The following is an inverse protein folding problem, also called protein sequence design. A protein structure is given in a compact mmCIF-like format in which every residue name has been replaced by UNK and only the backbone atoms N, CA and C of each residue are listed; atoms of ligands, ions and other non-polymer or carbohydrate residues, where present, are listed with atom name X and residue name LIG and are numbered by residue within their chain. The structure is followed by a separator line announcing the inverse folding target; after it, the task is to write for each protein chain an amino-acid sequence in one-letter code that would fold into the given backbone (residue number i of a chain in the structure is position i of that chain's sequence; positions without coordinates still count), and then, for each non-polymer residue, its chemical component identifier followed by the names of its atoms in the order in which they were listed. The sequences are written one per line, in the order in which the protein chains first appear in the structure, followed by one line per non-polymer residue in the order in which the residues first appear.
data_IF_381382121853
#
_entry.id   IF_381382121853
#
_cell.length_a   1.000
_cell.length_b   1.000
_cell.length_c   1.000
_cell.angle_alpha   90.00
_cell.angle_beta   90.00
_cell.angle_gamma   90.00
#
_symmetry.space_group_name_H-M   'P 1'
#
loop_
_entity.id
_entity.type
_entity.pdbx_description
1 polymer ?
#
# COMPACT_ATOMS: atom_id res chain seq x y z
N UNK A 1 10.66 51.11 -1.59
CA UNK A 1 10.86 50.12 -0.96
C UNK A 1 10.33 49.16 0.36
N UNK A 2 9.85 47.88 0.03
CA UNK A 2 8.69 47.34 0.64
C UNK A 2 9.08 46.91 1.82
N UNK A 3 8.15 47.03 3.09
CA UNK A 3 8.34 46.24 4.42
C UNK A 3 7.58 45.17 4.12
N UNK A 4 8.47 43.95 4.38
CA UNK A 4 8.01 42.65 4.68
C UNK A 4 6.82 42.43 5.88
N UNK A 5 5.83 41.04 5.83
CA UNK A 5 5.18 41.04 6.84
C UNK A 5 5.85 40.11 7.72
N UNK A 6 5.95 39.53 8.69
CA UNK A 6 6.28 38.14 9.50
C UNK A 6 5.34 37.66 10.00
N UNK A 7 4.54 36.62 9.95
CA UNK A 7 3.49 35.80 10.68
C UNK A 7 4.15 35.52 12.48
N UNK A 8 3.08 35.93 13.46
CA UNK A 8 3.22 35.22 14.51
C UNK A 8 2.50 34.70 15.00
N UNK A 9 2.01 33.12 15.30
CA UNK A 9 1.04 32.74 15.88
C UNK A 9 1.31 32.68 17.28
N UNK A 10 -0.26 32.98 18.23
CA UNK A 10 -0.04 32.61 19.47
C UNK A 10 -0.12 31.13 20.36
N UNK A 11 0.84 30.73 21.05
CA UNK A 11 0.24 30.13 22.29
C UNK A 11 0.44 30.49 23.57
N UNK A 12 -0.16 29.81 24.52
CA UNK A 12 -0.16 30.05 25.98
C UNK A 12 0.83 30.23 26.85
N UNK A 13 0.94 30.40 27.92
CA UNK A 13 0.94 30.64 29.23
C UNK A 13 2.19 29.70 29.37
N UNK A 14 2.68 29.86 30.49
CA UNK A 14 2.83 29.78 32.21
C UNK A 14 3.58 30.20 32.86
N UNK A 15 3.15 30.99 34.14
CA UNK A 15 3.82 31.02 35.50
C UNK A 15 5.36 31.76 35.77
N UNK A 16 5.70 32.21 36.63
CA UNK A 16 6.24 32.57 38.01
C UNK A 16 6.86 33.77 38.24
N UNK A 17 6.79 34.76 39.18
CA UNK A 17 7.73 35.58 40.05
C UNK A 17 8.61 35.62 40.39
N UNK A 18 9.59 36.71 40.41
CA UNK A 18 10.58 36.71 41.19
C UNK A 18 10.74 38.68 41.13
N UNK A 19 11.16 38.53 42.99
CA UNK A 19 10.89 40.65 42.79
C UNK A 19 12.38 40.99 42.57
N UNK A 20 12.55 42.68 42.75
CA UNK A 20 12.74 43.67 43.53
C UNK A 20 13.07 44.34 42.97
N UNK A 21 12.45 45.76 43.45
CA UNK A 21 12.78 47.09 44.70
C UNK A 21 13.89 47.86 43.39
N UNK A 22 14.06 49.14 43.62
CA UNK A 22 13.17 50.46 44.20
C UNK A 22 13.17 51.42 43.50
N UNK A 23 11.84 52.47 43.43
CA UNK A 23 12.07 53.95 43.38
C UNK A 23 13.07 54.81 43.17
N UNK A 24 13.02 56.01 42.95
CA UNK A 24 12.29 57.09 43.25
C UNK A 24 11.71 58.00 41.72
N UNK A 25 11.00 58.79 42.12
CA UNK A 25 9.70 60.27 42.12
C UNK A 25 10.19 60.58 40.97
N UNK A 26 9.58 60.95 40.03
CA UNK A 26 8.84 62.40 39.44
C UNK A 26 9.54 63.45 39.00
N UNK A 27 9.24 63.95 37.51
CA UNK A 27 8.62 65.55 37.49
C UNK A 27 9.74 65.27 36.50
N UNK A 28 9.08 65.96 35.25
CA UNK A 28 8.91 66.53 34.27
C UNK A 28 8.09 67.08 32.99
N UNK A 29 7.60 67.84 32.37
CA UNK A 29 6.47 67.77 31.66
C UNK A 29 6.80 67.73 29.64
N UNK A 30 5.35 67.42 29.33
CA UNK A 30 5.94 66.66 27.63
C UNK A 30 5.87 67.64 26.59
N UNK A 31 6.67 67.24 25.80
CA UNK A 31 6.55 68.29 24.19
C UNK A 31 7.69 67.73 23.62
N UNK A 32 7.35 66.27 22.79
CA UNK A 32 7.45 65.80 20.94
C UNK A 32 6.89 65.30 20.98
N UNK A 33 5.47 65.94 20.13
CA UNK A 33 4.35 64.58 19.04
C UNK A 33 5.77 63.64 18.38
N UNK A 34 5.76 62.60 19.02
CA UNK A 34 5.97 61.01 18.13
C UNK A 34 4.93 60.96 17.39
N UNK A 35 4.71 60.86 16.09
CA UNK A 35 3.75 60.42 15.28
C UNK A 35 3.40 59.32 15.17
N UNK A 36 1.98 58.88 16.08
CA UNK A 36 1.90 57.64 15.83
C UNK A 36 1.83 57.14 14.48
N UNK A 37 2.56 56.12 14.04
CA UNK A 37 1.97 55.30 12.59
C UNK A 37 1.19 54.28 13.37
N UNK A 38 -0.22 54.68 12.84
CA UNK A 38 -1.10 53.69 13.02
C UNK A 38 -1.03 52.74 11.84
N UNK A 39 -0.34 51.76 11.98
CA UNK A 39 -0.43 50.38 10.92
C UNK A 39 -2.20 50.21 10.40
N UNK A 40 -2.45 50.75 9.64
CA UNK A 40 -3.76 50.35 8.59
C UNK A 40 -3.67 49.10 8.29
N UNK A 41 -4.65 48.29 9.07
CA UNK A 41 -5.37 46.94 8.89
C UNK A 41 -6.25 47.03 7.53
N UNK A 42 -5.69 46.74 6.23
CA UNK A 42 -6.44 46.56 5.06
C UNK A 42 -7.38 45.30 5.27
N UNK A 43 -8.45 45.43 4.86
CA UNK A 43 -9.96 44.54 5.34
C UNK A 43 -10.22 44.52 3.68
N UNK A 44 -10.62 42.97 3.22
CA UNK A 44 -10.45 42.94 1.81
C UNK A 44 -12.61 43.52 1.87
N UNK A 45 -12.97 43.87 1.44
CA UNK A 45 -14.90 43.39 0.93
C UNK A 45 -15.41 43.20 0.06
N UNK A 46 -14.93 43.01 -1.17
CA UNK A 46 -15.27 42.29 -2.11
C UNK A 46 -13.85 41.86 -3.19
N UNK A 47 -14.20 40.37 -4.07
CA UNK A 47 -13.17 40.83 -5.14
C UNK A 47 -13.87 40.97 -6.25
N UNK A 48 -13.72 41.98 -7.20
CA UNK A 48 -14.19 42.50 -8.40
C UNK A 48 -13.77 41.81 -9.41
N UNK A 49 -12.67 41.43 -9.64
CA UNK A 49 -11.99 40.62 -10.41
C UNK A 49 -9.94 40.15 -10.49
N UNK A 50 -9.66 38.45 -11.62
CA UNK A 50 -8.50 38.35 -11.85
C UNK A 50 -8.15 38.93 -12.90
N UNK A 51 -6.64 38.89 -13.50
CA UNK A 51 -6.07 39.47 -14.69
C UNK A 51 -4.81 38.74 -14.20
N UNK A 52 -4.16 38.46 -15.50
CA UNK A 52 -2.23 37.87 -15.94
C UNK A 52 -2.25 39.07 -16.00
N UNK A 53 -0.89 39.56 -14.80
CA UNK A 53 -0.55 40.68 -14.63
C UNK A 53 0.43 41.20 -15.95
N UNK A 54 -0.28 42.06 -16.71
CA UNK A 54 0.17 42.76 -17.91
C UNK A 54 1.78 43.27 -17.87
N UNK A 55 2.54 43.50 -16.89
CA UNK A 55 3.82 44.05 -16.35
C UNK A 55 5.00 43.01 -16.29
N UNK A 56 4.42 41.86 -15.54
CA UNK A 56 5.45 40.71 -15.33
C UNK A 56 5.57 39.26 -16.99
N UNK A 57 7.01 39.68 -17.08
CA UNK A 57 7.35 38.89 -18.01
C UNK A 57 6.92 36.85 -17.27
N UNK A 58 6.66 36.93 -16.68
CA UNK A 58 6.09 35.57 -15.41
C UNK A 58 4.58 35.67 -16.00
N UNK A 59 3.83 34.47 -15.50
CA UNK A 59 2.95 34.29 -15.73
C UNK A 59 2.14 34.62 -14.22
N UNK A 60 2.13 35.79 -13.70
CA UNK A 60 1.47 36.24 -12.48
C UNK A 60 0.51 36.76 -12.32
N UNK A 61 -0.58 36.04 -11.48
CA UNK A 61 -2.08 36.17 -11.36
C UNK A 61 -2.45 37.42 -10.37
N UNK A 62 -3.19 38.38 -11.00
CA UNK A 62 -3.40 39.60 -9.88
C UNK A 62 -4.75 39.34 -9.43
N UNK A 63 -5.88 40.15 -8.60
CA UNK A 63 -6.44 40.46 -7.81
C UNK A 63 -7.34 41.63 -7.75
N UNK A 64 -7.84 41.91 -7.86
CA UNK A 64 -9.02 43.36 -8.28
C UNK A 64 -9.55 43.18 -6.56
N UNK A 65 -8.75 43.99 -5.53
CA UNK A 65 -10.06 44.40 -4.60
C UNK A 65 -10.22 45.38 -4.14
N UNK A 66 -11.55 45.24 -3.27
CA UNK A 66 -13.02 46.45 -3.06
C UNK A 66 -12.25 46.51 -1.95
N UNK A 67 -11.17 47.23 -1.16
CA UNK A 67 -10.69 47.81 0.21
C UNK A 67 -12.06 48.37 0.83
N UNK A 68 -12.64 47.61 2.18
CA UNK A 68 -13.56 47.83 2.92
C UNK A 68 -13.18 49.37 3.45
N UNK A 69 -14.73 50.45 3.39
CA UNK A 69 -14.76 51.52 3.94
C UNK A 69 -13.72 52.21 3.02
N UNK A 70 -13.32 52.05 1.53
CA UNK A 70 -12.66 53.08 1.02
C UNK A 70 -13.57 53.33 0.03
N UNK A 71 -13.65 54.10 -0.86
CA UNK A 71 -13.78 54.41 -2.49
C UNK A 71 -13.68 52.79 -3.62
N UNK A 72 -14.68 53.06 -4.85
CA UNK A 72 -13.98 52.10 -5.61
C UNK A 72 -13.11 52.83 -6.14
N UNK A 73 -12.57 53.31 -6.72
CA UNK A 73 -11.16 54.63 -7.39
C UNK A 73 -9.71 54.27 -6.69
N UNK A 74 -10.11 53.41 -5.29
CA UNK A 74 -8.80 53.32 -4.45
C UNK A 74 -8.78 51.20 -4.48
N UNK A 75 -9.45 51.01 -5.57
CA UNK A 75 -9.29 49.71 -5.96
C UNK A 75 -8.36 49.32 -6.33
N UNK A 76 -7.32 48.57 -5.82
CA UNK A 76 -5.92 48.16 -6.27
C UNK A 76 -5.63 46.60 -6.51
N UNK A 77 -4.94 46.06 -7.25
CA UNK A 77 -4.60 45.19 -7.87
C UNK A 77 -3.18 44.53 -7.40
N UNK A 78 -3.61 43.62 -6.49
CA UNK A 78 -2.51 42.66 -5.60
C UNK A 78 -2.16 41.29 -6.19
N UNK A 79 -0.88 40.58 -5.76
CA UNK A 79 -0.62 39.82 -5.87
C UNK A 79 -1.39 38.82 -5.36
N UNK A 80 -2.49 37.33 -6.11
CA UNK A 80 -2.61 36.64 -5.78
C UNK A 80 -2.46 35.91 -4.28
N UNK A 81 -1.24 35.24 -3.87
CA UNK A 81 -0.06 34.98 -3.27
C UNK A 81 -0.52 35.36 -1.46
N UNK A 82 -0.74 36.83 -1.70
CA UNK A 82 -0.91 37.20 -0.99
C UNK A 82 -2.38 37.06 -0.11
N UNK A 83 -3.43 36.78 -0.60
CA UNK A 83 -4.44 36.56 -0.08
C UNK A 83 -5.18 35.32 -0.57
N UNK A 84 -4.28 33.89 -0.43
CA UNK A 84 -4.69 32.65 -0.49
C UNK A 84 -5.71 32.27 0.51
N UNK A 85 -5.05 32.71 1.40
CA UNK A 85 -6.51 32.22 2.87
C UNK A 85 -6.97 33.24 3.30
N UNK A 86 -7.51 34.37 2.21
CA UNK A 86 -8.84 35.26 2.28
C UNK A 86 -9.68 34.41 2.24
N UNK A 87 -10.80 34.51 3.17
CA UNK A 87 -11.90 34.06 3.14
C UNK A 87 -13.20 34.29 1.88
N UNK A 88 -13.17 35.63 1.57
CA UNK A 88 -13.21 36.13 0.63
C UNK A 88 -13.38 36.31 -0.50
N UNK A 89 -11.43 35.73 -1.26
CA UNK A 89 -10.96 35.28 -2.07
C UNK A 89 -11.30 33.78 -2.24
N UNK A 90 -11.62 32.95 -1.46
CA UNK A 90 -12.18 31.74 -1.49
C UNK A 90 -13.44 31.52 -1.74
N UNK A 91 -14.37 31.89 -1.45
CA UNK A 91 -15.53 32.49 -1.36
C UNK A 91 -15.89 32.66 -3.00
N UNK A 92 -15.72 33.89 -3.84
CA UNK A 92 -15.24 34.25 -4.95
C UNK A 92 -14.71 33.20 -5.91
N UNK A 93 -13.84 32.90 -5.62
CA UNK A 93 -13.65 31.53 -6.22
C UNK A 93 -14.70 30.11 -6.58
N UNK A 94 -15.26 30.01 -5.48
CA UNK A 94 -15.92 29.00 -5.22
C UNK A 94 -17.06 29.23 -5.95
N UNK A 95 -17.91 30.41 -5.82
CA UNK A 95 -18.87 31.19 -6.75
C UNK A 95 -18.54 31.15 -8.07
N UNK A 96 -17.83 31.15 -8.64
CA UNK A 96 -17.62 31.20 -9.97
C UNK A 96 -17.17 29.89 -11.02
N UNK A 97 -16.57 29.62 -9.76
CA UNK A 97 -16.41 27.87 -10.41
C UNK A 97 -17.69 27.10 -10.40
N UNK A 98 -18.19 27.09 -9.38
CA UNK A 98 -19.79 26.25 -9.23
C UNK A 98 -20.89 26.83 -9.89
N UNK A 99 -20.99 28.37 -10.42
CA UNK A 99 -21.39 28.69 -11.17
C UNK A 99 -21.11 28.46 -13.08
N UNK A 100 -19.68 28.06 -13.33
CA UNK A 100 -19.57 27.74 -14.68
C UNK A 100 -18.54 26.36 -14.69
N UNK A 101 -19.39 25.23 -13.67
CA UNK A 101 -18.63 24.38 -13.46
C UNK A 101 -18.28 23.11 -15.24
N UNK A 102 -19.43 22.98 -15.20
CA UNK A 102 -19.15 22.58 -16.67
C UNK A 102 -18.76 23.10 -18.06
N UNK A 103 -18.92 24.47 -18.26
CA UNK A 103 -18.07 24.99 -18.52
C UNK A 103 -16.38 24.97 -18.89
N UNK A 104 -15.87 24.75 -17.59
CA UNK A 104 -14.55 24.96 -16.66
C UNK A 104 -13.90 23.44 -17.36
N UNK A 105 -15.05 22.72 -17.08
CA UNK A 105 -14.71 21.01 -17.21
C UNK A 105 -14.53 20.40 -18.90
N UNK A 106 -15.58 21.43 -19.97
CA UNK A 106 -15.27 21.10 -21.17
C UNK A 106 -13.99 21.63 -21.60
N UNK A 107 -13.50 22.85 -21.35
CA UNK A 107 -12.22 23.45 -21.46
C UNK A 107 -11.35 22.88 -21.04
N UNK A 108 -11.04 22.41 -19.67
CA UNK A 108 -10.19 21.38 -19.42
C UNK A 108 -10.30 20.51 -19.88
N UNK A 109 -11.16 19.42 -20.85
CA UNK A 109 -11.16 17.84 -21.14
C UNK A 109 -10.39 18.21 -22.58
N UNK A 110 -10.71 19.56 -23.36
CA UNK A 110 -10.22 20.20 -24.42
C UNK A 110 -8.77 20.56 -24.52
N UNK A 111 -7.93 21.02 -23.28
CA UNK A 111 -6.93 20.78 -23.03
C UNK A 111 -6.12 19.56 -22.71
N UNK A 112 -6.56 18.83 -22.03
CA UNK A 112 -6.37 17.58 -21.80
C UNK A 112 -6.13 16.72 -23.12
N UNK A 113 -7.02 16.64 -24.07
CA UNK A 113 -6.90 16.42 -25.08
C UNK A 113 -6.30 16.63 -26.29
N UNK A 114 -5.78 17.69 -26.15
CA UNK A 114 -4.55 18.08 -26.74
C UNK A 114 -3.22 17.83 -26.60
N UNK A 115 -3.14 17.21 -24.93
CA UNK A 115 -1.52 16.82 -24.69
C UNK A 115 -2.14 15.38 -24.02
N UNK A 116 -3.20 14.88 -24.64
CA UNK A 116 -3.30 13.35 -24.68
C UNK A 116 -1.87 12.87 -25.28
N UNK A 117 -0.73 13.01 -26.31
CA UNK A 117 -0.17 12.00 -26.76
C UNK A 117 1.25 12.42 -25.62
N UNK A 118 1.31 13.26 -25.48
CA UNK A 118 2.61 14.01 -24.34
C UNK A 118 2.54 12.71 -22.94
N UNK A 119 1.16 12.93 -22.11
CA UNK A 119 0.80 12.00 -21.46
C UNK A 119 1.06 10.52 -21.24
N UNK A 120 0.36 10.24 -22.81
CA UNK A 120 0.50 8.58 -23.04
C UNK A 120 2.23 8.46 -23.02
N UNK A 121 3.01 9.33 -23.93
CA UNK A 121 4.56 9.26 -24.08
C UNK A 121 5.54 9.43 -22.74
N UNK A 122 4.93 9.93 -21.56
CA UNK A 122 5.50 10.37 -20.75
C UNK A 122 5.48 9.15 -19.51
N UNK A 123 4.24 7.98 -19.78
CA UNK A 123 3.53 7.31 -19.31
C UNK A 123 4.51 5.88 -19.97
N UNK A 124 4.71 5.71 -21.05
CA UNK A 124 5.27 4.68 -21.83
C UNK A 124 7.24 4.37 -21.46
N UNK A 125 7.96 6.16 -21.27
CA UNK A 125 8.79 5.74 -21.47
C UNK A 125 9.38 6.05 -19.58
N UNK A 126 8.91 6.84 -19.12
CA UNK A 126 9.29 6.76 -17.91
C UNK A 126 8.62 6.29 -16.81
N UNK A 127 9.58 5.84 -15.71
CA UNK A 127 8.92 5.32 -14.14
C UNK A 127 7.82 6.48 -13.40
N UNK A 128 6.91 6.10 -12.65
CA UNK A 128 6.23 6.68 -12.16
C UNK A 128 6.97 7.90 -11.27
N UNK A 129 8.08 7.51 -10.37
CA UNK A 129 9.08 8.77 -9.57
C UNK A 129 9.47 9.46 -10.29
N UNK A 130 9.70 9.22 -11.82
CA UNK A 130 10.35 10.50 -12.63
C UNK A 130 9.79 11.31 -13.20
N UNK A 131 8.01 10.90 -13.59
CA UNK A 131 6.75 12.07 -13.71
C UNK A 131 6.57 12.44 -12.43
N UNK A 132 6.53 12.12 -11.73
CA UNK A 132 6.05 13.13 -10.19
C UNK A 132 7.18 13.74 -9.63
N UNK A 133 8.45 13.67 -10.53
CA UNK A 133 9.54 14.46 -10.14
C UNK A 133 9.00 16.25 -11.18
N UNK A 134 8.41 15.92 -12.17
CA UNK A 134 8.09 16.90 -13.04
C UNK A 134 6.42 17.71 -12.32
N UNK A 135 5.82 16.86 -11.86
CA UNK A 135 4.55 17.67 -11.29
C UNK A 135 4.73 17.92 -9.95
N UNK A 136 5.49 17.80 -9.21
CA UNK A 136 5.76 18.09 -7.76
C UNK A 136 6.46 20.05 -7.84
N UNK A 137 6.32 20.60 -7.03
CA UNK A 137 4.99 21.38 -6.26
C UNK A 137 4.21 21.56 -7.46
N UNK A 138 3.26 20.97 -7.17
CA UNK A 138 1.80 21.33 -7.62
C UNK A 138 0.62 21.87 -7.04
N UNK A 139 0.13 22.84 -7.26
CA UNK A 139 -0.67 23.51 -6.34
C UNK A 139 -1.93 23.25 -6.71
N UNK A 140 -3.24 22.81 -6.31
CA UNK A 140 -4.55 23.17 -6.76
C UNK A 140 -5.26 23.85 -6.56
N UNK A 141 -4.88 24.97 -5.27
CA UNK A 141 -5.56 26.29 -5.41
C UNK A 141 -5.23 27.13 -6.32
N UNK A 142 -3.67 27.11 -7.07
CA UNK A 142 -3.29 28.10 -8.60
C UNK A 142 -3.74 27.73 -9.72
N UNK A 143 -4.21 26.58 -9.92
CA UNK A 143 -5.15 25.61 -10.65
C UNK A 143 -6.46 26.03 -10.79
N UNK A 144 -6.91 25.75 -10.13
CA UNK A 144 -8.38 26.64 -9.59
C UNK A 144 -8.51 28.07 -9.93
N UNK A 145 -7.71 29.04 -9.58
CA UNK A 145 -7.99 30.28 -10.12
C UNK A 145 -7.55 30.53 -11.67
N UNK A 146 -6.83 29.34 -12.00
CA UNK A 146 -7.20 29.51 -13.31
C UNK A 146 -7.84 29.36 -14.22
N UNK A 147 -8.73 27.64 -13.70
CA UNK A 147 -10.05 27.28 -13.59
C UNK A 147 -10.82 28.25 -13.88
N UNK A 148 -10.93 29.43 -12.82
CA UNK A 148 -11.83 30.50 -12.87
C UNK A 148 -11.70 31.09 -13.85
N UNK A 149 -10.64 31.47 -14.08
CA UNK A 149 -9.97 32.88 -15.31
C UNK A 149 -10.37 32.38 -16.37
N UNK A 150 -10.51 31.34 -17.02
CA UNK A 150 -11.08 30.74 -18.17
C UNK A 150 -12.42 30.86 -18.01
N UNK A 151 -13.25 31.46 -17.09
CA UNK A 151 -14.76 32.29 -17.13
C UNK A 151 -15.15 33.39 -17.36
N UNK A 152 -13.93 33.77 -16.76
CA UNK A 152 -14.13 35.52 -16.13
C UNK A 152 -13.75 36.33 -17.79
N UNK A 153 -12.69 35.75 -18.81
CA UNK A 153 -12.68 36.72 -20.12
C UNK A 153 -12.57 35.78 -21.51
N UNK A 154 -12.65 36.17 -22.56
CA UNK A 154 -13.05 35.35 -23.59
C UNK A 154 -11.29 34.68 -23.99
N UNK A 155 -10.55 35.93 -24.31
CA UNK A 155 -9.23 35.53 -24.52
C UNK A 155 -8.16 35.86 -23.47
N UNK A 156 -6.97 34.93 -23.29
CA UNK A 156 -5.78 34.91 -22.52
C UNK A 156 -4.73 35.12 -23.69
N UNK A 157 -3.43 35.80 -23.14
CA UNK A 157 -1.95 35.92 -23.64
C UNK A 157 -1.93 34.63 -23.96
N UNK A 158 -0.67 34.17 -24.77
CA UNK A 158 0.01 32.87 -25.37
C UNK A 158 0.43 32.32 -23.81
N UNK A 159 1.17 33.20 -22.96
CA UNK A 159 1.77 32.78 -21.73
C UNK A 159 0.86 31.85 -21.27
N UNK A 160 -0.42 32.38 -20.72
CA UNK A 160 -1.41 32.03 -20.02
C UNK A 160 -1.62 30.78 -20.16
N UNK A 161 -1.78 30.43 -21.80
CA UNK A 161 -2.19 28.89 -22.10
C UNK A 161 -1.23 28.01 -21.84
N UNK A 162 -0.16 28.82 -22.49
CA UNK A 162 1.20 27.72 -22.18
C UNK A 162 1.34 27.35 -20.68
N UNK A 163 0.93 28.12 -19.62
CA UNK A 163 0.93 27.50 -18.25
C UNK A 163 -0.22 26.64 -17.77
N UNK A 164 -1.04 27.35 -18.46
CA UNK A 164 -2.49 25.88 -18.04
C UNK A 164 -2.32 24.91 -18.52
N UNK A 165 -2.04 24.83 -19.66
CA UNK A 165 -1.33 23.16 -20.40
C UNK A 165 -0.32 22.60 -19.59
N UNK A 166 0.49 23.19 -18.98
CA UNK A 166 1.76 22.67 -18.08
C UNK A 166 0.66 22.30 -16.50
N UNK A 167 -0.35 23.44 -16.26
CA UNK A 167 -0.93 22.82 -14.96
C UNK A 167 -2.31 21.67 -15.39
N UNK A 168 -2.66 21.68 -16.39
CA UNK A 168 -3.26 20.22 -16.87
C UNK A 168 -2.81 19.10 -16.82
N UNK A 169 -1.32 18.92 -17.68
CA UNK A 169 -0.39 17.92 -17.05
C UNK A 169 -0.36 17.54 -15.66
N UNK A 170 -0.29 18.64 -15.16
CA UNK A 170 0.19 18.19 -13.43
C UNK A 170 -0.48 17.78 -12.80
N UNK A 171 -1.96 18.74 -12.80
CA UNK A 171 -3.53 17.59 -12.37
C UNK A 171 -3.69 16.81 -12.94
N UNK A 172 -3.81 16.10 -13.98
CA UNK A 172 -3.54 15.21 -14.51
C UNK A 172 -2.54 13.15 -13.75
N UNK A 173 -1.31 13.56 -13.51
CA UNK A 173 -0.84 12.64 -12.78
C UNK A 173 -0.72 12.87 -10.90
N UNK A 174 -0.87 14.31 -10.98
CA UNK A 174 -1.62 14.48 -9.17
C UNK A 174 -2.60 13.50 -8.91
N UNK A 175 -3.62 13.85 -9.96
CA UNK A 175 -4.95 13.16 -9.22
C UNK A 175 -4.97 11.67 -9.54
N UNK A 176 -4.12 11.08 -11.00
CA UNK A 176 -3.73 10.17 -10.66
C UNK A 176 -2.89 9.08 -9.75
N UNK A 177 -2.22 10.02 -9.44
CA UNK A 177 -1.00 9.02 -8.40
C UNK A 177 -1.87 8.82 -6.82
N UNK A 178 -3.04 10.51 -6.66
CA UNK A 178 -3.61 10.63 -5.39
C UNK A 178 -4.93 9.46 -5.51
N UNK A 179 -5.38 8.63 -6.54
CA UNK A 179 -6.65 8.17 -6.69
C UNK A 179 -5.77 6.68 -6.41
N UNK A 180 -4.59 6.96 -6.81
CA UNK A 180 -3.69 5.20 -6.93
C UNK A 180 -3.72 4.87 -5.53
N UNK A 181 -2.94 5.96 -4.68
CA UNK A 181 -3.01 5.88 -3.16
C UNK A 181 -4.20 5.27 -2.55
N UNK A 182 -5.17 6.53 -2.67
CA UNK A 182 -6.49 5.83 -1.91
C UNK A 182 -6.98 4.41 -1.92
N UNK A 183 -6.54 4.19 -3.43
CA UNK A 183 -7.40 2.79 -3.60
C UNK A 183 -5.99 1.64 -3.26
N UNK A 184 -5.14 2.17 -2.80
CA UNK A 184 -4.12 1.09 -2.34
C UNK A 184 -4.58 1.03 -0.51
N UNK A 185 -4.40 1.67 -0.13
CA UNK A 185 -4.59 2.17 1.09
C UNK A 185 -6.08 1.70 1.97
N UNK A 186 -7.00 1.43 1.03
CA UNK A 186 -8.46 0.73 1.02
C UNK A 186 -7.98 -0.78 1.20
N UNK A 187 -7.51 -1.18 0.19
CA UNK A 187 -7.09 -2.44 -0.05
C UNK A 187 -5.83 -2.96 1.07
N UNK A 188 -5.31 -2.10 1.41
CA UNK A 188 -4.41 -2.48 2.87
C UNK A 188 -4.83 -2.24 4.01
N UNK A 189 -5.80 -1.77 4.25
CA UNK A 189 -6.69 -1.76 5.44
C UNK A 189 -7.59 -2.93 5.48
N UNK A 190 -8.22 -3.58 4.32
CA UNK A 190 -9.10 -4.61 3.76
C UNK A 190 -8.20 -5.90 4.61
N UNK A 191 -7.11 -5.52 3.87
CA UNK A 191 -6.09 -7.07 4.09
C UNK A 191 -5.57 -6.84 5.48
N UNK A 192 -5.33 -6.02 5.82
CA UNK A 192 -4.96 -5.81 7.33
C UNK A 192 -6.13 -6.52 8.31
N UNK A 193 -7.26 -5.94 7.86
CA UNK A 193 -8.28 -6.67 8.86
C UNK A 193 -8.24 -8.30 8.50
N UNK A 194 -8.28 -8.36 7.11
CA UNK A 194 -8.59 -10.07 7.66
C UNK A 194 -7.26 -10.90 8.07
N UNK A 195 -5.85 -10.56 7.70
CA UNK A 195 -4.87 -11.20 8.12
C UNK A 195 -4.26 -11.19 9.59
N UNK A 196 -5.01 -9.68 10.20
CA UNK A 196 -4.85 -9.27 11.70
C UNK A 196 -3.11 -9.13 11.89
N UNK A 197 -2.76 -8.75 10.66
CA UNK A 197 -1.16 -8.05 10.77
C UNK A 197 -1.47 -6.66 9.96
N UNK A 198 -0.71 -5.33 10.54
CA UNK A 198 0.16 -4.40 9.52
C UNK A 198 0.30 -4.95 8.02
N UNK A 199 -0.47 -4.29 7.18
CA UNK A 199 -0.14 -4.77 6.04
C UNK A 199 -0.14 -3.25 4.98
N UNK A 200 0.89 -3.54 4.39
CA UNK A 200 0.84 -2.21 3.61
C UNK A 200 1.01 -2.08 1.86
N UNK A 201 0.24 -1.30 1.19
CA UNK A 201 0.18 -1.61 -0.39
C UNK A 201 1.11 -0.63 -1.19
N UNK A 202 2.04 -0.65 -2.13
CA UNK A 202 2.79 0.08 -2.28
C UNK A 202 2.57 -0.04 -3.68
N UNK A 203 2.95 1.14 -4.90
CA UNK A 203 3.67 1.31 -5.56
C UNK A 203 4.39 2.53 -6.47
N UNK A 204 5.19 2.63 -6.43
CA UNK A 204 6.31 3.54 -6.85
C UNK A 204 7.08 3.54 -8.35
N UNK A 205 6.83 2.34 -9.11
CA UNK A 205 7.17 2.21 -10.46
C UNK A 205 5.96 2.52 -11.03
N UNK A 206 4.96 2.28 -10.99
CA UNK A 206 3.62 2.87 -12.22
C UNK A 206 2.08 2.86 -11.05
N UNK A 207 1.63 3.48 -12.18
CA UNK A 207 -0.02 3.63 -11.54
C UNK A 207 -0.69 2.56 -11.49
N UNK A 208 -0.18 1.14 -11.85
CA UNK A 208 -1.16 -0.16 -11.51
C UNK A 208 -1.79 -0.12 -10.31
N UNK A 209 -2.17 -0.84 -10.66
CA UNK A 209 -3.44 -1.43 -9.27
C UNK A 209 -3.29 -2.99 -8.96
N UNK A 210 -3.16 -3.57 -7.92
CA UNK A 210 -2.87 -4.91 -7.63
C UNK A 210 -4.24 -5.15 -8.50
N UNK A 211 -4.34 -7.07 -9.21
CA UNK A 211 -5.33 -7.38 -9.66
C UNK A 211 -6.83 -7.81 -8.62
N UNK A 212 -7.51 -7.40 -9.18
CA UNK A 212 -9.23 -8.02 -8.78
C UNK A 212 -9.18 -9.03 -8.33
N UNK A 213 -8.96 -9.72 -7.17
CA UNK A 213 -9.27 -10.85 -6.78
C UNK A 213 -10.44 -10.65 -5.39
N UNK A 214 -10.40 -12.10 -4.71
CA UNK A 214 -11.53 -11.82 -3.55
C UNK A 214 -10.82 -12.43 -2.44
N UNK A 215 -10.11 -11.80 -1.60
CA UNK A 215 -9.41 -11.93 -0.63
C UNK A 215 -9.92 -13.21 0.63
N UNK A 216 -9.52 -14.68 0.79
CA UNK A 216 -10.00 -15.04 1.31
C UNK A 216 -8.62 -15.99 2.43
N UNK A 217 -8.77 -16.14 3.66
CA UNK A 217 -7.63 -16.53 4.34
C UNK A 217 -7.37 -17.82 4.87
N UNK A 218 -8.35 -18.73 3.98
CA UNK A 218 -8.89 -20.33 4.46
C UNK A 218 -9.30 -20.94 2.95
N UNK A 219 -8.80 -21.71 3.14
CA UNK A 219 -8.89 -22.65 1.87
C UNK A 219 -10.60 -22.83 1.70
N UNK A 220 -11.04 -22.98 1.00
CA UNK A 220 -12.94 -23.85 0.50
C UNK A 220 -12.98 -24.37 -0.51
N UNK A 221 -13.79 -25.22 -0.90
CA UNK A 221 -14.44 -26.20 -1.40
C UNK A 221 -15.50 -25.71 -2.08
N UNK A 222 -15.71 -25.82 -3.76
CA UNK A 222 -17.03 -25.52 -4.38
C UNK A 222 -17.73 -26.41 -4.17
N UNK A 223 -18.93 -26.49 -4.86
CA UNK A 223 -20.25 -27.30 -4.89
C UNK A 223 -20.28 -28.50 -5.95
N UNK A 224 -20.15 -29.88 -5.49
CA UNK A 224 -19.89 -31.05 -6.36
C UNK A 224 -18.33 -31.60 -5.97
N UNK A 225 -17.55 -30.73 -5.27
CA UNK A 225 -16.02 -31.27 -4.70
C UNK A 225 -16.00 -32.73 -3.82
N UNK A 226 -17.51 -33.31 -3.27
CA UNK A 226 -17.80 -34.08 -2.68
C UNK A 226 -17.79 -35.77 -3.69
N UNK A 227 -18.36 -35.58 -4.53
CA UNK A 227 -18.89 -36.10 -5.50
C UNK A 227 -17.69 -37.39 -6.41
N UNK A 228 -16.62 -35.98 -6.48
CA UNK A 228 -15.19 -36.65 -6.95
C UNK A 228 -14.67 -37.05 -6.45
N UNK A 229 -14.10 -37.28 -4.94
CA UNK A 229 -13.13 -38.25 -4.33
C UNK A 229 -13.59 -38.62 -2.82
N UNK A 230 -13.56 -40.13 -2.59
CA UNK A 230 -13.62 -41.10 -1.87
C UNK A 230 -12.43 -40.86 -0.66
N UNK A 231 -12.56 -40.24 0.24
CA UNK A 231 -12.25 -40.45 1.66
C UNK A 231 -12.40 -41.18 2.55
N UNK A 232 -12.18 -42.00 2.78
CA UNK A 232 -12.55 -42.81 3.83
C UNK A 232 -11.72 -42.75 4.80
N UNK A 233 -12.48 -41.93 5.75
CA UNK A 233 -11.47 -41.64 7.59
C UNK A 233 -11.20 -42.79 8.05
N UNK A 234 -9.41 -42.86 8.65
CA UNK A 234 -9.03 -43.55 9.33
C UNK A 234 -9.56 -43.64 10.59
N UNK A 235 -11.15 -44.66 11.17
CA UNK A 235 -11.30 -44.98 12.07
C UNK A 235 -10.37 -44.83 13.71
N UNK A 236 -9.49 -45.45 13.23
CA UNK A 236 -8.42 -45.78 14.21
C UNK A 236 -7.37 -44.27 14.59
N UNK A 237 -7.48 -43.44 13.72
CA UNK A 237 -6.51 -42.42 13.99
C UNK A 237 -6.99 -41.03 14.93
N UNK A 238 -5.82 -40.92 16.20
CA UNK A 238 -5.94 -40.15 16.74
C UNK A 238 -6.52 -38.90 17.02
N UNK A 239 -7.79 -38.90 17.24
CA UNK A 239 -8.85 -37.24 17.34
C UNK A 239 -7.89 -36.09 17.76
N UNK A 240 -6.81 -36.59 18.68
CA UNK A 240 -5.91 -35.55 19.27
C UNK A 240 -5.07 -35.50 20.34
N UNK A 241 -3.99 -34.95 21.09
CA UNK A 241 -3.27 -35.36 22.14
C UNK A 241 -4.32 -35.40 23.18
N UNK A 242 -3.51 -35.71 24.30
CA UNK A 242 -4.03 -35.87 25.70
C UNK A 242 -2.84 -34.92 26.52
N UNK A 243 -2.27 -34.05 26.42
CA UNK A 243 -0.60 -33.40 26.76
C UNK A 243 -1.41 -32.56 28.15
N UNK A 244 -2.03 -31.94 27.60
CA UNK A 244 -2.58 -30.53 28.98
C UNK A 244 -2.23 -29.00 27.84
N UNK A 245 -2.19 -28.77 28.59
CA UNK A 245 -1.58 -26.99 28.82
C UNK A 245 -0.26 -26.70 28.99
N UNK A 246 0.49 -26.29 27.77
CA UNK A 246 1.73 -25.84 27.81
C UNK A 246 2.56 -27.41 27.39
N UNK A 247 2.26 -28.57 27.59
CA UNK A 247 2.93 -29.78 28.40
C UNK A 247 3.31 -30.45 26.30
N UNK A 248 3.10 -29.81 25.21
CA UNK A 248 3.27 -30.55 24.29
C UNK A 248 4.47 -30.36 23.74
N UNK A 249 5.63 -31.32 23.49
CA UNK A 249 7.03 -30.85 23.32
C UNK A 249 7.46 -32.47 22.84
N UNK A 250 9.11 -32.53 22.06
CA UNK A 250 9.56 -33.70 21.89
C UNK A 250 9.09 -34.37 22.12
N UNK A 251 9.17 -34.86 23.60
CA UNK A 251 9.29 -35.99 24.66
C UNK A 251 8.01 -36.68 24.97
N UNK A 252 6.59 -35.71 24.46
CA UNK A 252 5.38 -36.22 24.78
C UNK A 252 4.62 -36.87 23.78
N UNK A 253 3.66 -37.49 23.89
CA UNK A 253 2.73 -38.56 23.32
C UNK A 253 1.96 -37.46 22.83
N UNK A 254 2.42 -36.69 22.33
CA UNK A 254 1.27 -35.53 21.41
C UNK A 254 1.38 -36.07 19.85
N UNK A 255 0.66 -35.04 18.86
CA UNK A 255 -0.01 -35.27 17.55
C UNK A 255 1.08 -35.98 16.46
N UNK A 256 2.39 -35.24 16.31
CA UNK A 256 3.45 -35.88 15.68
C UNK A 256 3.37 -37.34 16.01
N UNK A 257 3.96 -37.87 17.02
CA UNK A 257 4.02 -38.94 17.50
C UNK A 257 2.87 -39.78 17.33
N UNK A 258 1.80 -39.34 17.68
CA UNK A 258 0.34 -40.65 17.62
C UNK A 258 0.67 -40.84 16.03
N UNK A 259 0.95 -40.29 15.09
CA UNK A 259 0.94 -40.75 13.73
C UNK A 259 2.37 -40.69 13.31
N UNK A 260 3.17 -41.47 14.18
CA UNK A 260 4.70 -41.88 13.78
C UNK A 260 5.31 -40.39 12.75
N UNK A 261 5.11 -39.27 13.00
CA UNK A 261 5.83 -38.15 12.79
C UNK A 261 6.62 -37.60 13.45
N UNK A 262 7.68 -36.40 12.93
CA UNK A 262 8.42 -36.16 14.21
C UNK A 262 8.38 -34.83 13.94
N UNK A 263 8.35 -34.13 15.58
CA UNK A 263 8.18 -33.11 16.17
C UNK A 263 8.75 -31.65 15.58
N UNK A 264 8.17 -30.81 14.70
CA UNK A 264 8.46 -30.01 13.69
C UNK A 264 8.97 -29.04 14.23
N UNK A 265 8.28 -28.23 15.67
CA UNK A 265 9.00 -27.12 16.07
C UNK A 265 9.47 -26.81 17.54
N UNK A 266 10.25 -25.87 17.59
CA UNK A 266 11.59 -25.76 18.59
C UNK A 266 10.36 -24.49 19.06
N UNK A 267 10.57 -24.28 20.66
CA UNK A 267 10.54 -22.74 20.56
C UNK A 267 11.28 -21.53 20.69
N UNK A 268 10.82 -20.54 20.09
CA UNK A 268 11.37 -19.35 19.71
C UNK A 268 10.93 -18.22 21.17
N UNK A 269 11.58 -16.60 20.94
CA UNK A 269 10.60 -16.03 22.26
C UNK A 269 8.90 -16.14 21.88
N UNK A 270 8.70 -15.70 20.82
CA UNK A 270 7.19 -15.69 21.14
C UNK A 270 6.69 -16.43 19.85
N UNK A 271 7.25 -17.21 18.87
CA UNK A 271 6.90 -18.17 18.08
C UNK A 271 7.53 -19.50 18.03
N UNK A 272 6.85 -20.10 17.63
CA UNK A 272 7.12 -21.52 17.04
C UNK A 272 7.85 -21.46 16.25
N UNK A 273 9.61 -22.33 15.89
CA UNK A 273 10.45 -21.84 14.92
C UNK A 273 10.56 -23.20 14.09
N UNK A 274 10.28 -24.00 13.16
CA UNK A 274 10.91 -24.78 12.43
C UNK A 274 12.02 -25.34 12.79
N UNK A 275 12.53 -26.83 13.26
CA UNK A 275 13.02 -27.54 13.24
C UNK A 275 13.87 -28.42 12.68
N UNK A 276 12.85 -28.82 11.31
CA UNK A 276 13.49 -30.46 10.54
C UNK A 276 14.38 -29.55 9.24
N UNK A 277 15.21 -30.57 8.80
CA UNK A 277 15.67 -30.52 7.35
C UNK A 277 14.11 -30.47 6.85
N UNK A 278 13.68 -30.01 5.20
CA UNK A 278 13.27 -30.39 3.94
C UNK A 278 13.28 -31.57 4.04
N UNK A 279 11.30 -31.89 3.79
CA UNK A 279 10.80 -33.09 3.21
C UNK A 279 9.81 -34.02 4.32
N UNK A 280 9.28 -33.12 5.09
CA UNK A 280 8.18 -33.71 6.30
C UNK A 280 6.91 -33.33 6.18
N UNK A 281 5.97 -33.93 6.52
CA UNK A 281 4.17 -32.85 6.77
C UNK A 281 4.51 -32.63 8.28
N UNK A 282 4.02 -31.21 8.82
CA UNK A 282 3.99 -30.79 9.92
C UNK A 282 2.68 -31.34 10.28
N UNK A 283 2.74 -32.28 11.56
CA UNK A 283 1.37 -32.62 11.90
C UNK A 283 1.24 -31.72 13.00
N UNK A 284 0.45 -30.74 13.34
CA UNK A 284 0.01 -29.52 14.26
C UNK A 284 -1.33 -30.40 15.27
N UNK A 285 -1.08 -29.87 16.44
CA UNK A 285 -2.44 -29.87 16.97
C UNK A 285 -2.98 -29.30 16.53
N UNK A 286 -4.70 -30.13 16.62
CA UNK A 286 -5.78 -29.63 16.07
C UNK A 286 -6.92 -29.16 17.19
N UNK A 287 -8.38 -28.85 16.52
CA UNK A 287 -9.17 -28.57 17.71
C UNK A 287 -9.27 -29.37 18.39
N UNK A 288 -9.73 -30.87 18.15
CA UNK A 288 -9.54 -31.49 19.34
C UNK A 288 -8.85 -32.14 20.12
N UNK A 289 -7.39 -31.42 20.37
CA UNK A 289 -6.52 -31.46 21.36
C UNK A 289 -6.45 -31.18 22.71
N UNK A 290 -6.66 -31.57 23.52
CA UNK A 290 -6.27 -30.78 25.17
C UNK A 290 -5.27 -29.98 25.47
N UNK A 291 -4.55 -29.31 24.66
CA UNK A 291 -3.65 -28.61 24.72
C UNK A 291 -4.09 -26.88 24.24
N UNK A 292 -3.35 -26.21 24.89
CA UNK A 292 -4.22 -24.68 24.49
C UNK A 292 -3.77 -24.35 23.33
N UNK A 293 -4.17 -23.06 23.78
CA UNK A 293 -4.00 -22.29 21.76
C UNK A 293 -2.47 -21.35 21.93
N UNK A 294 -1.52 -21.63 23.11
CA UNK A 294 -0.15 -21.55 22.98
C UNK A 294 0.89 -22.31 22.96
N UNK A 295 -0.01 -23.44 22.54
CA UNK A 295 0.74 -24.77 22.16
C UNK A 295 1.84 -25.11 21.41
N UNK A 296 3.36 -24.97 21.92
CA UNK A 296 4.24 -25.11 20.73
C UNK A 296 3.94 -25.64 19.13
N UNK A 297 3.47 -26.92 19.44
CA UNK A 297 2.84 -27.32 18.21
C UNK A 297 1.39 -27.20 17.21
N UNK A 298 1.01 -25.66 17.72
CA UNK A 298 0.07 -24.83 16.95
C UNK A 298 0.93 -24.13 15.73
N UNK A 299 2.09 -23.81 15.94
CA UNK A 299 3.13 -22.89 15.32
C UNK A 299 2.68 -22.00 14.12
N UNK A 300 1.96 -22.62 13.07
CA UNK A 300 1.09 -22.00 12.03
C UNK A 300 -0.14 -21.28 12.73
N UNK A 301 -0.56 -21.46 13.95
CA UNK A 301 -1.72 -20.71 14.47
C UNK A 301 -1.58 -19.91 15.17
N UNK A 302 -0.27 -19.49 15.77
CA UNK A 302 -0.01 -18.83 16.21
C UNK A 302 0.20 -17.04 15.57
N UNK A 303 -0.59 -16.17 16.32
CA UNK A 303 -0.47 -15.25 15.81
C UNK A 303 0.76 -14.13 15.27
N UNK A 304 1.03 -13.86 14.69
CA UNK A 304 2.43 -13.23 13.52
C UNK A 304 2.55 -11.77 14.30
N UNK A 305 3.94 -11.35 14.35
CA UNK A 305 4.68 -10.23 15.36
C UNK A 305 5.36 -9.38 13.88
N UNK A 306 5.03 -9.67 12.86
CA UNK A 306 5.45 -9.00 11.52
C UNK A 306 4.72 -8.03 10.58
N UNK A 307 4.87 -7.65 9.96
CA UNK A 307 4.27 -6.67 9.04
C UNK A 307 4.85 -7.14 7.59
N UNK A 308 3.63 -7.21 6.52
CA UNK A 308 3.81 -7.21 5.28
C UNK A 308 3.34 -6.19 4.39
N UNK A 309 4.28 -5.67 3.10
CA UNK A 309 3.59 -5.22 2.10
C UNK A 309 3.51 -6.30 1.00
N UNK A 310 2.51 -5.94 0.29
CA UNK A 310 2.57 -5.89 -1.21
C UNK A 310 3.17 -4.89 -2.26
N UNK A 311 3.84 -5.08 -3.07
CA UNK A 311 4.83 -4.20 -3.71
C UNK A 311 4.80 -4.41 -5.29
N UNK A 312 4.84 -3.45 -5.69
CA UNK A 312 5.02 -3.35 -7.07
C UNK A 312 6.64 -3.19 -7.33
N UNK A 313 7.08 -4.74 -7.91
CA UNK A 313 8.91 -4.91 -8.18
C UNK A 313 8.66 -4.40 -9.90
N UNK A 314 10.35 -3.82 -10.13
CA UNK A 314 10.53 -3.40 -11.09
C UNK A 314 10.80 -4.50 -12.46
N UNK A 315 10.49 -5.63 -12.19
CA UNK A 315 10.14 -6.55 -13.05
C UNK A 315 9.57 -8.06 -12.93
N UNK A 316 9.04 -7.71 -11.98
CA UNK A 316 8.17 -9.49 -11.69
C UNK A 316 6.88 -9.11 -11.31
N UNK A 317 6.62 -8.24 -11.88
CA UNK A 317 4.96 -7.32 -11.36
C UNK A 317 4.97 -7.77 -9.91
N UNK A 318 3.44 -7.75 -8.95
CA UNK A 318 3.45 -7.28 -8.08
C UNK A 318 4.38 -8.42 -6.44
N UNK A 319 4.74 -8.12 -5.44
CA UNK A 319 5.76 -9.22 -4.63
C UNK A 319 5.32 -9.10 -3.73
N UNK A 320 5.42 -9.58 -2.48
CA UNK A 320 5.54 -9.75 -0.88
C UNK A 320 6.79 -9.24 -0.26
N UNK A 321 6.59 -8.63 0.53
CA UNK A 321 8.27 -7.94 1.24
C UNK A 321 7.94 -7.92 2.65
N UNK A 322 9.10 -8.17 3.60
CA UNK A 322 9.01 -7.31 5.13
C UNK A 322 8.93 -6.35 5.04
N UNK A 323 8.02 -5.44 5.70
CA UNK A 323 8.14 -4.17 5.88
C UNK A 323 7.52 -3.54 7.02
N UNK A 324 7.94 -4.41 8.00
CA UNK A 324 8.77 -3.88 9.66
C UNK A 324 9.69 -3.22 10.09
N UNK A 325 10.29 -1.88 9.46
CA UNK A 325 11.09 -0.75 9.53
C UNK A 325 11.00 -0.15 10.47
N UNK A 326 9.31 -0.22 11.44
CA UNK A 326 8.98 0.76 12.56
C UNK A 326 9.88 -0.33 13.68
N UNK A 327 9.20 -1.35 13.89
CA UNK A 327 10.23 -2.14 15.37
C UNK A 327 11.27 -3.17 14.88
N UNK A 328 11.96 -2.87 13.24
CA UNK A 328 13.18 -3.64 12.98
C UNK A 328 12.61 -4.76 13.23
N UNK A 329 11.67 -5.64 13.07
CA UNK A 329 11.39 -6.99 12.97
C UNK A 329 12.27 -7.62 11.93
N UNK A 330 12.80 -8.75 12.22
CA UNK A 330 13.51 -9.72 11.39
C UNK A 330 12.50 -10.56 11.62
N UNK A 331 12.06 -11.02 10.26
CA UNK A 331 11.10 -12.53 10.26
C UNK A 331 12.26 -13.79 10.06
N UNK A 332 12.52 -14.54 11.64
CA UNK A 332 13.90 -15.15 12.16
C UNK A 332 13.66 -16.88 10.91
N UNK A 333 15.06 -17.13 10.53
CA UNK A 333 14.60 -18.71 10.03
C UNK A 333 13.85 -19.66 10.66
N UNK A 334 12.51 -20.73 10.35
CA UNK A 334 11.81 -21.30 10.60
C UNK A 334 10.89 -20.72 11.09
N UNK A 335 10.22 -19.64 10.86
CA UNK A 335 8.91 -18.67 11.31
C UNK A 335 8.05 -18.88 10.26
N UNK A 336 6.73 -19.10 10.70
CA UNK A 336 5.67 -18.93 10.10
C UNK A 336 5.27 -18.02 9.28
N UNK A 337 5.70 -17.45 7.90
CA UNK A 337 4.96 -16.26 7.08
C UNK A 337 3.28 -16.22 6.76
N UNK A 338 2.92 -17.27 6.35
CA UNK A 338 1.47 -16.96 5.36
C UNK A 338 0.86 -18.21 4.83
N UNK A 339 0.29 -18.74 5.22
CA UNK A 339 -0.53 -20.45 4.10
C UNK A 339 -0.90 -19.45 3.00
N UNK A 340 -0.66 -20.44 1.81
CA UNK A 340 -1.26 -20.12 0.77
C UNK A 340 -2.64 -20.71 0.36
N UNK A 341 -3.47 -19.53 -0.16
CA UNK A 341 -5.09 -19.67 0.42
C UNK A 341 -5.77 -19.89 -0.81
N UNK A 342 -6.95 -20.58 -1.33
CA UNK A 342 -7.63 -20.61 -2.79
C UNK A 342 -8.98 -21.19 -2.37
N UNK A 343 -9.02 -21.55 -3.69
CA UNK A 343 -10.33 -22.41 -4.28
C UNK A 343 -9.42 -23.98 -4.23
N UNK A 344 -10.45 -24.79 -3.26
CA UNK A 344 -9.62 -26.48 -3.47
C UNK A 344 -10.26 -26.78 -4.72
N UNK A 345 -9.38 -27.13 -6.06
CA UNK A 345 -10.04 -28.02 -6.75
C UNK A 345 -9.40 -29.49 -6.68
N UNK A 346 -10.15 -30.13 -8.12
CA UNK A 346 -9.41 -31.94 -8.16
C UNK A 346 -8.65 -31.70 -9.50
N UNK A 347 -7.82 -32.84 -9.60
CA UNK A 347 -6.81 -32.60 -10.40
C UNK A 347 -7.49 -32.63 -12.05
N UNK A 348 -9.07 -33.09 -12.21
CA UNK A 348 -9.31 -32.91 -13.80
C UNK A 348 -9.58 -31.13 -13.85
N UNK A 349 -10.66 -30.64 -12.70
CA UNK A 349 -10.21 -29.37 -12.79
C UNK A 349 -9.29 -28.46 -12.83
N UNK A 350 -8.15 -28.53 -12.23
CA UNK A 350 -7.09 -28.05 -12.49
C UNK A 350 -6.11 -27.67 -13.82
N UNK A 351 -6.34 -29.41 -14.52
CA UNK A 351 -6.13 -29.17 -15.77
C UNK A 351 -7.18 -28.59 -16.70
N UNK A 352 -7.83 -28.16 -16.89
CA UNK A 352 -9.00 -27.29 -17.28
C UNK A 352 -8.36 -25.94 -17.83
N UNK A 353 -8.23 -25.84 -15.85
CA UNK A 353 -7.71 -24.24 -16.02
C UNK A 353 -6.37 -23.89 -15.93
N UNK A 354 -5.42 -24.43 -16.18
CA UNK A 354 -4.24 -24.16 -16.02
C UNK A 354 -3.69 -22.80 -16.78
N UNK A 355 -4.22 -22.76 -18.14
CA UNK A 355 -3.89 -21.46 -18.70
C UNK A 355 -3.95 -19.85 -18.14
N UNK A 356 -4.92 -19.51 -16.93
CA UNK A 356 -5.71 -19.03 -16.77
C UNK A 356 -5.36 -18.91 -15.11
N UNK A 357 -4.35 -19.54 -14.12
CA UNK A 357 -4.29 -19.57 -12.68
C UNK A 357 -3.23 -19.50 -11.73
N UNK A 358 -3.42 -19.80 -10.71
CA UNK A 358 -2.27 -19.90 -10.41
C UNK A 358 -2.55 -21.08 -8.99
N UNK A 359 -2.14 -22.07 -9.68
CA UNK A 359 -1.96 -23.39 -8.72
C UNK A 359 -1.04 -23.80 -8.39
N UNK A 360 -1.47 -24.49 -7.20
CA UNK A 360 -0.85 -24.89 -6.45
C UNK A 360 -0.91 -26.84 -5.89
N UNK A 361 -0.23 -27.64 -6.01
CA UNK A 361 -0.56 -28.19 -5.58
C UNK A 361 -0.52 -29.16 -4.24
N UNK A 362 -1.10 -29.95 -3.92
CA UNK A 362 -1.30 -30.31 -2.50
C UNK A 362 -0.75 -32.22 -2.52
N UNK A 363 -0.22 -32.30 -3.57
CA UNK A 363 0.67 -33.78 -3.60
C UNK A 363 2.27 -33.98 -3.27
N UNK A 364 2.35 -34.26 -2.35
CA UNK A 364 3.63 -34.59 -1.93
C UNK A 364 4.17 -35.57 -2.41
N UNK A 365 3.29 -36.57 -2.88
CA UNK A 365 4.22 -38.16 -3.57
C UNK A 365 4.00 -38.27 -4.74
N UNK A 366 3.32 -37.14 -5.98
CA UNK A 366 2.94 -37.64 -7.19
C UNK A 366 2.61 -38.58 -7.81
N UNK A 367 1.92 -39.31 -6.25
CA UNK A 367 0.88 -40.74 -6.79
C UNK A 367 -0.69 -40.64 -8.11
N UNK A 368 -0.45 -41.63 -9.33
CA UNK A 368 -1.62 -41.09 -10.03
C UNK A 368 -2.67 -40.76 -9.55
N UNK A 369 -3.15 -40.56 -8.10
CA UNK A 369 -4.46 -40.41 -7.47
C UNK A 369 -4.38 -39.25 -6.36
N UNK A 370 -3.54 -38.26 -6.38
CA UNK A 370 -3.36 -37.01 -6.11
C UNK A 370 -4.55 -36.16 -6.10
N UNK A 371 -5.12 -35.80 -4.92
CA UNK A 371 -6.26 -35.36 -4.44
C UNK A 371 -7.00 -33.48 -4.91
N UNK A 372 -6.05 -32.68 -4.70
CA UNK A 372 -6.32 -31.59 -4.56
C UNK A 372 -5.29 -31.00 -4.89
N UNK A 373 -5.59 -29.59 -5.48
CA UNK A 373 -4.90 -28.58 -6.17
C UNK A 373 -5.56 -27.22 -5.55
N UNK A 374 -4.88 -26.24 -4.78
CA UNK A 374 -5.51 -24.95 -4.58
C UNK A 374 -5.22 -23.83 -5.59
N UNK A 375 -6.30 -23.45 -6.14
CA UNK A 375 -6.39 -22.38 -7.33
C UNK A 375 -6.73 -20.52 -6.45
N UNK A 376 -5.90 -20.07 -6.67
CA UNK A 376 -5.25 -18.33 -5.78
C UNK A 376 -5.90 -17.71 -7.28
N UNK A 377 -6.39 -18.10 -8.04
CA UNK A 377 -6.70 -16.87 -9.66
C UNK A 377 -7.53 -16.12 -9.07
N UNK A 378 -9.16 -16.70 -9.16
CA UNK A 378 -10.40 -15.30 -8.23
C UNK A 378 -10.33 -15.13 -7.05
N UNK A 379 -9.42 -16.38 -5.99
CA UNK A 379 -9.88 -16.05 -4.60
C UNK A 379 -8.48 -16.94 -4.13
N UNK A 380 -7.45 -15.86 -3.35
CA UNK A 380 -6.60 -16.24 -2.67
C UNK A 380 -6.30 -14.88 -1.37
N UNK A 381 -4.91 -15.27 -0.69
CA UNK A 381 -4.56 -14.31 0.05
C UNK A 381 -3.29 -13.50 -0.57
N UNK A 382 -2.58 -12.86 0.07
CA UNK A 382 -0.87 -12.08 0.00
C UNK A 382 -0.45 -13.44 -0.85
N UNK A 383 -0.44 -14.42 -0.59
CA UNK A 383 0.81 -15.66 -0.66
C UNK A 383 0.91 -16.00 -2.25
N UNK A 384 -0.13 -15.78 -3.37
CA UNK A 384 0.12 -15.32 -4.47
C UNK A 384 0.25 -14.38 -4.88
N UNK A 385 1.08 -13.63 -4.44
CA UNK A 385 1.92 -12.56 -4.69
C UNK A 385 3.23 -12.50 -4.55
N UNK A 386 4.09 -13.91 -4.22
CA UNK A 386 4.85 -14.31 -3.61
C UNK A 386 5.90 -14.83 -4.89
N UNK A 387 6.93 -14.02 -5.21
CA UNK A 387 7.31 -14.51 -6.69
C UNK A 387 8.58 -15.29 -6.43
N UNK A 388 8.70 -16.01 -7.58
CA UNK A 388 10.28 -16.84 -7.46
C UNK A 388 11.70 -16.21 -7.61
N UNK A 389 12.25 -16.87 -6.96
CA UNK A 389 13.62 -17.15 -6.72
C UNK A 389 14.51 -18.50 -6.99
N UNK A 390 15.19 -18.18 -7.69
CA UNK A 390 16.60 -19.32 -7.71
C UNK A 390 17.03 -19.93 -6.68
N UNK A 391 17.34 -18.63 -5.59
CA UNK A 391 18.15 -18.49 -4.72
C UNK A 391 16.88 -18.19 -3.44
N UNK A 392 15.97 -18.77 -3.14
CA UNK A 392 14.85 -18.12 -2.55
C UNK A 392 15.56 -17.85 -0.69
N UNK A 393 14.35 -17.15 -0.15
CA UNK A 393 14.41 -17.19 1.51
C UNK A 393 13.55 -17.84 2.08
N UNK A 394 12.19 -18.48 1.37
CA UNK A 394 11.61 -19.17 1.69
C UNK A 394 10.98 -20.44 1.40
N UNK A 395 10.83 -21.53 1.74
CA UNK A 395 10.07 -22.51 1.34
C UNK A 395 8.22 -23.09 1.80
N UNK A 396 7.85 -23.50 0.67
CA UNK A 396 6.14 -24.24 1.57
C UNK A 396 6.75 -25.59 2.18
N UNK A 397 5.51 -25.62 2.63
CA UNK A 397 5.90 -27.10 3.58
C UNK A 397 4.09 -27.40 3.91
N UNK A 398 3.80 -28.51 4.24
CA UNK A 398 3.01 -29.03 4.03
C UNK A 398 2.06 -29.05 5.75
N UNK A 399 1.31 -28.78 6.20
CA UNK A 399 0.80 -29.03 7.30
C UNK A 399 -0.67 -29.36 7.64
N UNK A 400 -0.92 -30.01 8.49
CA UNK A 400 -1.95 -31.21 8.75
C UNK A 400 -2.39 -31.17 9.83
N UNK A 401 -3.30 -31.85 10.86
CA UNK A 401 -3.46 -31.88 12.13
C UNK A 401 -3.80 -33.56 12.26
N UNK A 402 -3.95 -34.17 13.60
CA UNK A 402 -3.80 -35.04 13.89
C UNK A 402 -4.46 -36.18 13.18
N UNK A 403 -5.43 -35.67 12.43
CA UNK A 403 -6.30 -36.36 11.26
C UNK A 403 -5.60 -36.84 10.39
N UNK A 404 -4.50 -36.57 10.20
CA UNK A 404 -3.54 -36.49 8.45
C UNK A 404 -5.14 -35.77 7.30
N UNK A 405 -5.80 -35.83 7.43
CA UNK A 405 -7.11 -35.65 6.15
C UNK A 405 -6.62 -34.69 5.35
N UNK A 406 -6.83 -35.46 3.91
CA UNK A 406 -6.21 -34.66 3.05
C UNK A 406 -6.54 -32.86 2.11
N UNK A 407 -8.08 -33.61 2.61
CA UNK A 407 -9.01 -32.23 2.63
C UNK A 407 -8.38 -31.08 3.53
N UNK A 408 -8.21 -31.52 4.57
CA UNK A 408 -7.57 -30.19 5.77
C UNK A 408 -6.10 -29.81 5.53
N UNK A 409 -5.35 -30.67 4.17
CA UNK A 409 -3.76 -30.39 4.17
C UNK A 409 -3.30 -28.85 4.04
N UNK A 410 -2.75 -28.10 4.51
CA UNK A 410 -2.20 -26.28 4.36
C UNK A 410 -1.70 -26.42 3.65
N UNK A 411 -0.86 -25.23 2.84
CA UNK A 411 0.07 -24.63 2.70
C UNK A 411 0.75 -23.49 3.25
N UNK A 412 1.29 -24.34 3.64
CA UNK A 412 2.07 -23.03 4.93
C UNK A 412 3.72 -22.53 4.26
N UNK A 413 3.94 -21.14 4.25
CA UNK A 413 5.16 -21.14 4.11
C UNK A 413 6.04 -20.02 5.25
N UNK A 414 7.08 -20.97 5.69
CA UNK A 414 8.52 -20.36 6.37
C UNK A 414 9.50 -20.16 5.70
N UNK A 415 10.01 -19.00 6.38
CA UNK A 415 11.38 -18.58 5.92
C UNK A 415 12.14 -19.45 6.36
N UNK A 416 13.59 -19.49 5.36
CA UNK A 416 14.52 -20.97 5.28
C UNK A 416 15.85 -19.89 5.73
N UNK A 417 15.45 -18.56 5.88
CA UNK A 417 16.87 -17.85 6.57
C UNK A 417 16.01 -16.53 7.00
N UNK A 418 17.09 -16.13 8.26
CA UNK A 418 17.19 -14.48 8.28
C UNK A 418 15.86 -13.40 6.95
N UNK A 419 15.00 -13.35 7.24
CA UNK A 419 14.65 -11.91 6.31
C UNK A 419 14.21 -10.63 6.97
N UNK A 420 15.54 -9.99 6.51
CA UNK A 420 15.23 -8.70 7.05
C UNK A 420 14.01 -7.63 6.65
N UNK A 421 13.63 -6.66 7.43
CA UNK A 421 13.06 -5.23 6.91
C UNK A 421 13.37 -4.80 5.42
N UNK A 422 12.78 -4.80 4.65
CA UNK A 422 12.50 -4.55 3.08
C UNK A 422 12.97 -5.50 2.21
N UNK A 423 13.31 -6.98 2.58
CA UNK A 423 13.34 -8.15 1.87
C UNK A 423 12.18 -8.36 1.41
N UNK A 424 12.51 -8.95 -0.34
CA UNK A 424 11.63 -9.33 -0.77
C UNK A 424 11.19 -11.04 -0.55
N UNK A 425 10.24 -11.46 0.08
CA UNK A 425 10.02 -12.81 0.69
C UNK A 425 9.41 -13.90 -0.95
N UNK A 426 10.79 -14.79 -0.83
CA UNK A 426 10.61 -15.44 -2.68
C UNK A 426 10.71 -17.06 -2.40
N UNK A 427 9.86 -18.09 -2.93
CA UNK A 427 10.06 -19.59 -3.29
C UNK A 427 10.34 -19.98 -4.53
N UNK A 428 11.29 -21.40 -4.47
CA UNK A 428 11.65 -22.04 -5.82
C UNK A 428 10.37 -22.21 -6.15
N UNK A 429 9.60 -22.10 -7.02
CA UNK A 429 8.47 -22.83 -7.98
C UNK A 429 8.53 -23.93 -8.43
N UNK A 430 10.16 -24.09 -8.47
CA UNK A 430 10.58 -25.85 -9.12
C UNK A 430 11.54 -25.98 -8.42
N UNK A 431 11.73 -26.84 -7.08
CA UNK A 431 12.55 -27.17 -6.65
C UNK A 431 13.38 -28.50 -7.17
N UNK A 432 14.40 -28.60 -7.39
CA UNK A 432 15.07 -29.40 -8.46
C UNK A 432 14.64 -31.03 -8.32
N UNK A 433 14.21 -31.35 -7.28
CA UNK A 433 13.40 -32.38 -6.97
C UNK A 433 11.90 -32.46 -7.84
N UNK A 434 11.58 -31.79 -8.29
CA UNK A 434 10.45 -31.54 -8.71
C UNK A 434 10.36 -30.79 -10.59
N UNK A 435 11.32 -30.99 -11.09
CA UNK A 435 11.16 -30.23 -12.68
C UNK A 435 10.01 -31.51 -13.23
N UNK A 436 9.10 -31.08 -13.68
CA UNK A 436 7.97 -31.56 -14.80
C UNK A 436 8.62 -31.85 -16.34
N UNK A 437 8.85 -33.38 -16.50
CA UNK A 437 9.40 -33.34 -17.59
C UNK A 437 9.15 -32.46 -18.83
N UNK A 438 9.63 -31.84 -19.14
CA UNK A 438 9.06 -30.84 -20.45
C UNK A 438 8.23 -31.67 -21.57
N UNK A 439 6.70 -31.07 -21.71
CA UNK A 439 5.83 -31.78 -22.70
C UNK A 439 5.88 -30.63 -23.60
N UNK A 440 6.64 -30.95 -24.53
CA UNK A 440 6.92 -29.94 -26.13
C UNK A 440 7.43 -28.94 -25.69
N UNK A 441 6.51 -27.87 -26.86
CA UNK A 441 7.18 -26.43 -27.04
C UNK A 441 6.33 -25.40 -26.38
N UNK A 442 6.61 -25.62 -24.91
CA UNK A 442 5.83 -24.52 -24.15
C UNK A 442 7.05 -23.19 -24.05
N UNK A 443 6.71 -22.19 -24.14
CA UNK A 443 7.93 -21.05 -24.20
C UNK A 443 8.17 -21.09 -22.62
N UNK A 444 10.07 -21.49 -22.92
CA UNK A 444 10.38 -21.49 -21.17
C UNK A 444 9.88 -19.94 -20.84
N UNK A 445 9.34 -20.24 -19.19
CA UNK A 445 9.18 -18.47 -18.48
C UNK A 445 10.85 -18.18 -18.22
N UNK A 446 11.20 -17.26 -18.69
CA UNK A 446 12.18 -16.52 -18.33
C UNK A 446 12.52 -16.12 -17.14
N UNK A 447 13.50 -16.53 -16.38
CA UNK A 447 13.59 -16.08 -14.61
C UNK A 447 14.46 -14.50 -14.75
N UNK A 448 13.48 -13.62 -13.93
CA UNK A 448 13.94 -12.30 -13.73
C UNK A 448 14.60 -12.34 -12.13
N UNK A 449 14.83 -13.02 -11.43
CA UNK A 449 15.11 -13.02 -9.93
C UNK A 449 15.88 -12.34 -10.07
N UNK A 450 17.21 -12.11 -10.46
CA UNK A 450 18.29 -11.58 -10.52
C UNK A 450 19.29 -11.91 -9.41
N UNK A 451 19.17 -13.29 -8.64
CA UNK A 451 19.94 -14.03 -7.79
C UNK A 451 21.40 -14.32 -8.71
N UNK A 452 22.63 -14.54 -8.03
CA UNK A 452 23.76 -14.54 -8.63
C UNK A 452 23.93 -16.09 -9.40
N UNK A 453 22.86 -17.18 -8.35
CA UNK A 453 22.94 -18.21 -9.13
C UNK A 453 21.63 -18.29 -9.93
N UNK A 454 20.78 -17.48 -10.68
CA UNK A 454 19.95 -18.01 -11.33
C UNK A 454 20.39 -18.87 -12.44
N UNK A 455 19.04 -19.90 -12.65
CA UNK A 455 19.05 -20.74 -13.62
C UNK A 455 18.89 -20.48 -14.89
N UNK A 456 18.00 -19.18 -15.36
CA UNK A 456 17.41 -18.91 -16.26
C UNK A 456 16.21 -19.13 -16.79
N UNK A 457 15.63 -19.76 -16.05
CA UNK A 457 13.83 -20.41 -16.66
C UNK A 457 13.88 -20.58 -15.09
N UNK A 458 12.13 -20.28 -14.93
CA UNK A 458 11.49 -20.42 -13.79
C UNK A 458 10.95 -21.69 -13.94
N UNK A 459 10.74 -22.95 -15.06
CA UNK A 459 10.40 -24.18 -14.88
C UNK A 459 11.59 -24.61 -15.31
#
# INVERSE_FOLDING_TARGET
MPPTKRNHQNSSNNSSKKRKEINPVTKRKPGAKRSIIFEKEYIVEEIRDLRVDPESSDVKIQVKIKWKDYDESENTWEPIDNYRENVVFKEFLNEIFNANEMKIYVKIINYKMRIKKEIKKAMDENPKFVIMQDVFPFDPFHFKVFQVMLCLHQSYPEKFNKELKRLVYKNYFFKRDEDQRIKLDKLAAEISEKEKIPVSVVNDIDFELPPTFMYVTKNFTVDNFEETVSYEADKNLHKGCNCGVKKCNINTNCCPQLVDEPFAYRKGDNQSIIRLDRQEEIIECGEFCKCDLTCINRGSQHPKEFSLSLFKTASQGWGIKNEDFKNKTIIKHGTFIIEYTGELIGCYEASKREVSSFLFDLNMERRENGFYTVDAYKYGNLARFINHSCDPNASIWFVNDCLKNPRKRRLCIFADRDILPGEEITIDYCPKDNIPVAKGNDPEATCNCSSYNCRGTIF
#
